data_IF_372590485564
#
_entry.id   IF_372590485564
#
_cell.length_a   1.000
_cell.length_b   1.000
_cell.length_c   1.000
_cell.angle_alpha   90.00
_cell.angle_beta   90.00
_cell.angle_gamma   90.00
#
_symmetry.space_group_name_H-M   'P 1'
#
loop_
_entity.id
_entity.type
_entity.pdbx_description
1 polymer ?
#
# COMPACT_ATOMS: atom_id res chain seq x y z
N UNK A 1 -25.31 -4.19 40.00
CA UNK A 1 -25.18 -4.73 38.58
C UNK A 1 -25.12 -3.67 37.44
N UNK A 2 -26.26 -2.64 37.50
CA UNK A 2 -26.28 -1.83 36.06
C UNK A 2 -25.00 -1.14 35.93
N UNK A 3 -24.71 -0.82 37.23
CA UNK A 3 -23.39 0.30 37.09
C UNK A 3 -21.92 -0.08 36.96
N UNK A 4 -21.92 -1.79 37.01
CA UNK A 4 -20.77 -2.86 36.72
C UNK A 4 -20.90 -3.34 35.28
N UNK A 5 -21.75 -3.38 34.99
CA UNK A 5 -22.00 -3.90 33.66
C UNK A 5 -22.13 -2.40 32.36
N UNK A 6 -22.27 -1.26 32.90
CA UNK A 6 -21.67 -0.15 31.99
C UNK A 6 -20.45 -0.18 32.24
N UNK A 7 -19.57 0.06 33.53
CA UNK A 7 -18.26 0.35 33.58
C UNK A 7 -17.45 -1.08 32.42
N UNK A 8 -17.81 -2.09 32.77
CA UNK A 8 -17.00 -3.41 31.43
C UNK A 8 -17.65 -2.75 30.22
N UNK A 9 -18.55 -2.81 29.85
CA UNK A 9 -19.43 -2.17 28.08
C UNK A 9 -18.10 -0.55 27.67
N UNK A 10 -18.42 -0.01 28.41
CA UNK A 10 -16.87 1.17 28.58
C UNK A 10 -15.65 0.83 28.26
N UNK A 11 -15.17 -0.17 28.93
CA UNK A 11 -13.97 -0.55 29.16
C UNK A 11 -13.35 -1.40 28.16
N UNK A 12 -14.37 -1.80 27.36
CA UNK A 12 -14.25 -2.64 26.35
C UNK A 12 -14.74 -1.89 25.01
N UNK A 13 -15.46 -1.05 25.09
CA UNK A 13 -15.54 -0.14 23.22
C UNK A 13 -13.68 0.87 23.71
N UNK A 14 -13.20 1.05 25.20
CA UNK A 14 -12.07 1.62 24.92
C UNK A 14 -10.47 1.18 24.41
N UNK A 15 -11.19 0.28 24.59
CA UNK A 15 -10.02 -1.16 23.66
C UNK A 15 -10.28 -1.26 22.06
N UNK A 16 -11.08 -0.88 21.88
CA UNK A 16 -10.96 -1.17 20.19
C UNK A 16 -10.28 0.23 19.56
N UNK A 17 -10.22 1.26 20.17
CA UNK A 17 -9.95 2.61 19.73
C UNK A 17 -8.66 2.81 19.75
N UNK A 18 -8.23 3.51 18.57
CA UNK A 18 -6.94 4.14 18.13
C UNK A 18 -6.18 2.98 17.01
N UNK A 19 -7.37 2.61 16.33
CA UNK A 19 -7.08 1.29 15.35
C UNK A 19 -6.99 2.25 14.07
N UNK A 20 -7.25 3.14 13.29
CA UNK A 20 -6.85 4.47 12.47
C UNK A 20 -5.02 4.88 12.84
N UNK A 21 -5.19 5.20 13.55
CA UNK A 21 -3.36 6.03 14.01
C UNK A 21 -2.31 4.60 13.84
N UNK A 22 -2.96 3.67 14.43
CA UNK A 22 -1.98 1.95 14.11
C UNK A 22 -1.59 1.77 12.94
N UNK A 23 -3.18 1.92 12.07
CA UNK A 23 -2.92 1.71 10.70
C UNK A 23 -2.37 2.30 10.10
N UNK A 24 -2.30 3.61 10.20
CA UNK A 24 -1.32 4.78 9.65
C UNK A 24 -0.08 4.97 9.80
N UNK A 25 0.21 3.99 10.71
CA UNK A 25 2.14 4.39 11.32
C UNK A 25 2.42 2.43 11.01
N UNK A 26 1.62 1.47 10.46
CA UNK A 26 1.35 0.15 9.57
C UNK A 26 1.41 0.41 8.59
N UNK A 27 2.56 -0.27 8.11
CA UNK A 27 2.52 -0.55 6.59
C UNK A 27 3.80 -1.14 5.87
N UNK A 28 4.26 -1.22 4.57
CA UNK A 28 5.24 -1.40 4.21
C UNK A 28 5.23 0.14 3.45
N UNK A 29 7.22 0.65 3.25
CA UNK A 29 7.40 1.42 2.53
C UNK A 29 6.98 0.89 1.09
N UNK A 30 6.52 1.31 0.28
CA UNK A 30 6.75 1.21 -1.14
C UNK A 30 8.41 1.02 -1.99
N UNK A 31 8.56 0.16 -2.13
CA UNK A 31 9.79 -0.47 -3.14
C UNK A 31 9.71 1.20 -4.23
N UNK A 32 11.24 1.51 -4.06
CA UNK A 32 11.64 2.42 -4.78
C UNK A 32 11.67 2.43 -6.22
N UNK A 33 10.36 2.33 -6.80
CA UNK A 33 10.41 1.81 -8.55
C UNK A 33 10.86 2.70 -9.58
N UNK A 34 12.41 3.56 -9.00
CA UNK A 34 13.71 4.15 -9.36
C UNK A 34 13.93 2.70 -10.46
N UNK A 35 14.16 1.65 -9.83
CA UNK A 35 14.90 0.73 -11.10
C UNK A 35 14.23 0.28 -12.14
N UNK A 36 12.91 0.72 -11.88
CA UNK A 36 12.01 0.46 -13.52
C UNK A 36 12.53 1.64 -14.49
N UNK A 37 13.49 1.54 -15.38
CA UNK A 37 13.60 3.07 -16.28
C UNK A 37 14.36 2.02 -17.27
N UNK A 38 14.36 2.49 -18.14
CA UNK A 38 15.00 2.20 -19.75
C UNK A 38 16.21 1.91 -19.25
N UNK A 39 16.80 0.77 -19.96
CA UNK A 39 18.56 0.57 -20.30
C UNK A 39 18.80 -0.24 -18.56
N UNK A 40 17.74 -0.78 -17.82
CA UNK A 40 18.08 -1.69 -16.35
C UNK A 40 17.66 -3.52 -17.30
N UNK A 41 18.60 -4.40 -16.80
CA UNK A 41 18.17 -6.07 -16.76
C UNK A 41 16.76 -5.92 -16.78
N UNK A 42 16.11 -6.86 -17.22
CA UNK A 42 14.85 -8.11 -16.51
C UNK A 42 15.17 -8.63 -15.28
N UNK A 43 16.61 -8.77 -15.10
CA UNK A 43 16.69 -9.85 -13.68
C UNK A 43 17.26 -8.32 -12.53
N UNK A 44 17.33 -7.38 -12.84
CA UNK A 44 17.07 -5.67 -12.46
C UNK A 44 16.11 -5.47 -11.65
N UNK A 45 15.24 -5.62 -12.97
CA UNK A 45 13.88 -4.93 -12.29
C UNK A 45 12.53 -6.08 -11.79
N UNK A 46 12.95 -7.57 -11.96
CA UNK A 46 12.18 -8.37 -11.46
C UNK A 46 12.71 -8.95 -10.13
N UNK A 47 13.83 -8.31 -9.83
CA UNK A 47 14.50 -8.32 -8.04
C UNK A 47 13.28 -7.47 -7.58
N UNK A 48 12.87 -6.61 -7.94
CA UNK A 48 11.29 -5.52 -7.38
C UNK A 48 10.58 -6.59 -6.89
N UNK A 49 10.05 -6.56 -5.81
CA UNK A 49 8.62 -6.75 -5.51
C UNK A 49 7.53 -6.82 -6.82
N UNK A 50 7.49 -7.31 -7.92
CA UNK A 50 6.66 -7.20 -8.86
C UNK A 50 6.17 -8.51 -9.02
N UNK A 51 5.15 -8.67 -10.20
CA UNK A 51 4.43 -10.14 -10.59
C UNK A 51 4.25 -9.72 -11.80
N UNK A 52 4.99 -10.53 -12.97
CA UNK A 52 4.45 -10.45 -14.25
C UNK A 52 3.18 -11.37 -14.19
N UNK A 53 2.09 -10.47 -14.53
CA UNK A 53 1.06 -11.01 -15.23
C UNK A 53 0.89 -11.47 -16.62
N UNK A 54 1.43 -10.72 -17.75
CA UNK A 54 1.47 -11.18 -18.83
C UNK A 54 2.86 -11.07 -19.49
N UNK A 55 3.17 -11.50 -20.57
CA UNK A 55 4.31 -11.60 -21.46
C UNK A 55 3.81 -12.08 -22.95
N UNK A 56 4.79 -11.29 -23.99
CA UNK A 56 4.08 -11.48 -25.14
C UNK A 56 5.58 -10.98 -25.98
N UNK A 57 5.93 -11.96 -26.87
CA UNK A 57 6.56 -11.98 -27.77
C UNK A 57 6.90 -11.13 -28.97
N UNK A 58 6.97 -10.00 -29.59
CA UNK A 58 6.98 -9.10 -31.04
C UNK A 58 7.66 -9.55 -31.55
N UNK A 59 6.79 -9.58 -33.22
CA UNK A 59 7.49 -10.28 -34.36
C UNK A 59 8.77 -9.79 -34.59
N UNK A 60 9.23 -8.60 -33.81
CA UNK A 60 10.90 -7.75 -33.62
C UNK A 60 11.74 -8.86 -32.89
N UNK A 61 11.17 -9.27 -32.28
CA UNK A 61 12.25 -10.56 -31.40
C UNK A 61 12.28 -9.61 -29.79
N UNK A 62 11.38 -8.41 -29.93
CA UNK A 62 11.17 -7.50 -27.85
C UNK A 62 10.00 -8.12 -27.23
N UNK A 63 10.55 -8.14 -25.63
CA UNK A 63 9.23 -8.94 -25.16
C UNK A 63 8.69 -8.11 -24.79
N UNK A 64 7.28 -7.98 -24.73
CA UNK A 64 6.57 -6.77 -23.29
C UNK A 64 5.85 -7.63 -22.44
N UNK A 65 7.06 -7.30 -21.45
CA UNK A 65 5.98 -7.88 -19.62
C UNK A 65 5.12 -6.85 -19.31
N UNK A 66 3.63 -7.41 -18.79
CA UNK A 66 3.07 -6.51 -17.48
C UNK A 66 3.27 -7.03 -16.62
N UNK A 67 3.85 -6.05 -15.81
CA UNK A 67 3.88 -6.27 -14.12
C UNK A 67 2.83 -5.46 -13.40
N UNK A 68 2.19 -6.41 -12.42
CA UNK A 68 1.70 -6.00 -11.21
C UNK A 68 2.39 -5.67 -10.07
N UNK A 69 1.90 -4.71 -9.66
CA UNK A 69 2.82 -4.24 -8.19
C UNK A 69 1.60 -3.85 -7.43
N UNK A 70 1.69 -4.39 -5.67
CA UNK A 70 1.31 -3.34 -4.86
C UNK A 70 1.72 -2.20 -3.99
N UNK A 71 1.31 -0.55 -4.46
CA UNK A 71 1.29 0.38 -3.58
C UNK A 71 1.04 0.01 -2.16
N UNK A 72 2.15 -0.04 -1.33
CA UNK A 72 2.20 0.03 0.43
C UNK A 72 1.55 0.65 0.09
N UNK A 73 0.96 1.05 1.85
CA UNK A 73 0.48 1.94 2.66
C UNK A 73 1.46 2.45 3.17
N UNK A 74 1.80 3.83 2.49
CA UNK A 74 2.86 4.59 3.03
C UNK A 74 2.76 4.77 4.51
N UNK A 75 3.49 4.46 5.51
CA UNK A 75 3.67 4.65 7.27
C UNK A 75 3.72 6.47 7.20
N UNK A 76 2.62 6.76 7.69
CA UNK A 76 2.39 8.56 8.25
C UNK A 76 2.69 8.80 9.64
N UNK A 77 3.63 9.26 10.14
CA UNK A 77 3.99 9.74 11.49
C UNK A 77 2.68 10.76 11.87
N UNK A 78 2.59 11.71 10.56
CA UNK A 78 2.13 13.11 10.40
C UNK A 78 0.66 12.68 10.82
N UNK A 79 0.00 11.81 9.42
CA UNK A 79 -1.50 11.13 9.44
C UNK A 79 -1.82 10.60 11.00
N UNK A 80 -0.95 9.75 11.57
CA UNK A 80 -1.26 9.48 12.64
C UNK A 80 -1.36 10.40 13.86
N UNK A 81 -0.57 11.01 13.98
CA UNK A 81 -1.28 11.89 14.61
C UNK A 81 -2.32 12.82 14.76
N UNK A 82 -2.32 13.12 13.49
CA UNK A 82 -3.98 14.21 12.87
C UNK A 82 -4.70 13.02 13.46
N UNK A 83 -5.04 11.73 13.43
CA UNK A 83 -5.89 10.99 13.87
C UNK A 83 -6.26 10.62 15.71
N UNK A 84 -5.14 10.74 16.32
CA UNK A 84 -4.74 10.28 17.60
C UNK A 84 -6.03 11.87 17.93
N UNK A 85 -5.36 12.92 17.39
CA UNK A 85 -5.83 14.34 18.16
C UNK A 85 -7.35 14.76 17.90
N UNK A 86 -7.83 13.75 16.20
CA UNK A 86 -9.03 13.88 16.13
C UNK A 86 -10.18 13.15 17.03
N UNK A 87 -9.34 11.83 17.59
CA UNK A 87 -10.46 11.12 17.98
C UNK A 87 -10.00 11.74 19.81
N UNK A 88 -9.01 11.93 20.06
CA UNK A 88 -9.03 12.75 21.15
C UNK A 88 -10.26 13.85 21.23
N UNK A 89 -9.70 14.78 20.38
CA UNK A 89 -11.15 15.85 20.40
C UNK A 89 -12.95 15.12 20.46
N UNK A 90 -12.84 13.92 19.32
CA UNK A 90 -14.71 13.51 19.01
C UNK A 90 -14.51 12.57 19.72
N UNK A 91 -14.16 12.53 20.94
CA UNK A 91 -14.32 11.03 21.91
C UNK A 91 -14.38 9.97 21.03
N UNK A 92 -13.41 9.68 20.01
CA UNK A 92 -13.24 8.53 19.16
C UNK A 92 -14.33 8.45 17.82
N UNK A 93 -15.45 9.45 18.00
CA UNK A 93 -16.47 9.46 16.78
C UNK A 93 -16.04 9.23 15.60
N UNK A 94 -14.81 10.11 15.33
CA UNK A 94 -14.01 9.92 13.83
C UNK A 94 -13.20 8.25 13.47
N UNK A 95 -13.36 7.77 14.59
CA UNK A 95 -12.81 6.54 13.85
C UNK A 95 -13.81 5.52 13.06
N UNK A 96 -15.09 5.69 13.27
CA UNK A 96 -15.94 5.66 12.42
C UNK A 96 -15.92 5.85 10.79
N UNK A 97 -14.98 7.30 10.46
CA UNK A 97 -14.93 7.18 8.90
C UNK A 97 -13.23 7.58 8.54
N UNK A 98 -12.36 7.35 9.41
CA UNK A 98 -10.80 7.38 9.77
C UNK A 98 -10.13 5.68 9.32
N UNK A 99 -10.94 5.30 9.91
CA UNK A 99 -10.73 3.79 9.88
C UNK A 99 -11.42 2.70 8.76
N UNK A 100 -12.57 3.33 8.20
CA UNK A 100 -13.29 2.70 6.70
C UNK A 100 -11.80 3.43 5.89
N UNK A 101 -11.45 5.39 5.77
CA UNK A 101 -10.27 5.68 5.11
C UNK A 101 -9.71 4.92 5.19
N UNK A 102 -8.91 4.81 5.94
CA UNK A 102 -7.48 3.79 5.78
C UNK A 102 -7.32 2.60 5.64
N UNK A 103 -8.51 1.93 5.15
CA UNK A 103 -8.64 0.41 4.78
C UNK A 103 -9.09 0.62 3.48
N UNK A 104 -9.83 1.68 2.42
CA UNK A 104 -9.86 2.28 1.73
C UNK A 104 -8.60 2.71 0.51
N UNK A 105 -7.63 2.86 1.61
CA UNK A 105 -6.38 3.41 1.00
C UNK A 105 -5.27 2.31 1.01
N UNK A 106 -5.50 1.00 1.61
CA UNK A 106 -4.61 -0.04 1.48
C UNK A 106 -4.82 -0.63 0.18
N UNK A 107 -4.04 -1.27 -0.03
CA UNK A 107 -3.32 -1.96 -1.69
C UNK A 107 -3.60 -1.57 -2.35
N UNK A 108 -3.38 -0.59 -3.32
CA UNK A 108 -3.94 -0.52 -4.62
C UNK A 108 -2.54 -1.30 -5.66
N UNK A 109 -4.00 -1.90 -6.11
CA UNK A 109 -2.88 -2.50 -7.41
C UNK A 109 -2.53 -1.78 -8.68
N UNK A 110 -1.04 -1.89 -8.74
CA UNK A 110 -1.15 -0.98 -10.04
C UNK A 110 -0.21 -1.66 -11.08
N UNK A 111 -0.69 -1.80 -12.44
CA UNK A 111 0.10 -2.38 -13.38
C UNK A 111 1.16 -1.21 -13.92
N UNK A 112 2.57 -2.17 -14.38
CA UNK A 112 3.19 -1.32 -15.19
C UNK A 112 3.95 -2.18 -16.44
N UNK A 113 3.87 -1.96 -17.68
CA UNK A 113 4.73 -2.22 -19.08
C UNK A 113 5.63 -2.05 -19.26
N UNK A 114 6.79 -3.22 -19.38
CA UNK A 114 8.16 -3.25 -20.00
C UNK A 114 7.92 -3.58 -21.02
N UNK A 115 8.49 -2.76 -22.12
CA UNK A 115 9.63 -3.89 -23.56
C UNK A 115 11.16 -4.10 -23.31
N UNK A 116 11.14 -5.08 -23.63
CA UNK A 116 12.78 -5.27 -23.25
C UNK A 116 13.07 -5.83 -24.71
N UNK A 117 14.51 -5.56 -25.46
CA UNK A 117 14.74 -6.20 -26.33
C UNK A 117 15.03 -7.60 -26.36
N UNK A 118 16.09 -7.88 -27.63
CA UNK A 118 16.26 -9.72 -27.31
C UNK A 118 17.57 -9.85 -26.26
N UNK A 119 18.42 -8.67 -25.87
CA UNK A 119 19.30 -8.80 -24.76
C UNK A 119 18.96 -9.07 -23.49
N UNK A 120 17.74 -8.98 -23.23
CA UNK A 120 17.35 -8.93 -21.96
C UNK A 120 16.92 -7.15 -21.06
N UNK A 121 17.28 -6.18 -21.55
CA UNK A 121 17.12 -4.74 -21.34
C UNK A 121 16.05 -4.39 -21.44
N UNK A 122 15.65 -3.17 -20.62
CA UNK A 122 14.30 -2.24 -20.62
C UNK A 122 14.38 -1.59 -21.86
N UNK A 123 13.67 -1.37 -22.78
CA UNK A 123 13.89 -0.42 -24.08
C UNK A 123 12.70 0.94 -23.34
N UNK A 124 11.87 0.53 -23.28
CA UNK A 124 10.02 1.16 -23.05
C UNK A 124 9.87 0.83 -21.53
N UNK A 125 9.08 1.87 -20.93
CA UNK A 125 8.28 1.29 -20.13
C UNK A 125 7.25 2.30 -20.07
N UNK A 126 6.02 1.80 -19.72
CA UNK A 126 4.69 2.67 -19.70
C UNK A 126 3.79 2.77 -18.41
#
# INVERSE_FOLDING_TARGET
MKKILFCIGLSMFLLLQGCSAMMALSGSQNSDFKVITKGNSKSVIESQPIKAIFTETQRNGNTIVKYQYTIGKEPSLVRALVYILLDSMTLFISELFTMPAEKAHARTEKTIMVEYNPQGEAVRVF
#
